data_IF_537451521911
#
_entry.id   IF_537451521911
#
_cell.length_a   1.000
_cell.length_b   1.000
_cell.length_c   1.000
_cell.angle_alpha   90.00
_cell.angle_beta   90.00
_cell.angle_gamma   90.00
#
_symmetry.space_group_name_H-M   'P 1'
#
loop_
_entity.id
_entity.type
_entity.pdbx_description
1 polymer ?
#
# COMPACT_ATOMS: atom_id res chain seq x y z
N UNK A 1 9.67 9.33 -26.17
CA UNK A 1 9.48 9.00 -24.24
C UNK A 1 9.29 7.92 -23.81
N UNK A 2 10.13 6.97 -23.02
CA UNK A 2 10.06 5.91 -22.54
C UNK A 2 9.94 6.22 -20.92
N UNK A 3 8.50 6.31 -20.21
CA UNK A 3 8.17 6.45 -18.98
C UNK A 3 8.65 5.17 -18.09
N UNK A 4 9.72 4.84 -18.07
CA UNK A 4 10.17 3.27 -16.63
C UNK A 4 9.58 3.88 -15.49
N UNK A 5 8.42 3.60 -14.76
CA UNK A 5 7.85 3.17 -13.82
C UNK A 5 8.72 1.89 -13.16
N UNK A 6 9.77 2.14 -12.51
CA UNK A 6 9.78 0.93 -11.54
C UNK A 6 9.36 1.01 -10.26
N UNK A 7 8.08 0.12 -10.27
CA UNK A 7 8.07 -0.31 -8.89
C UNK A 7 8.66 -1.02 -8.31
N UNK A 8 9.10 -0.80 -7.15
CA UNK A 8 10.56 -1.39 -6.51
C UNK A 8 10.08 -3.09 -6.46
N UNK A 9 11.23 -3.38 -6.07
CA UNK A 9 11.10 -5.10 -6.06
C UNK A 9 11.24 -5.16 -4.42
N UNK A 10 10.35 -6.33 -4.18
CA UNK A 10 10.68 -6.61 -2.46
C UNK A 10 11.39 -8.20 -2.55
N UNK A 11 12.77 -7.56 -1.85
CA UNK A 11 13.15 -8.94 -1.92
C UNK A 11 12.40 -9.44 -0.58
N UNK A 12 11.86 -11.11 -0.59
CA UNK A 12 11.52 -11.93 0.51
C UNK A 12 11.98 -13.86 0.48
N UNK A 13 11.43 -14.41 1.11
CA UNK A 13 11.61 -15.49 1.13
C UNK A 13 10.14 -16.08 1.04
N UNK A 14 9.81 -17.07 0.11
CA UNK A 14 8.60 -18.30 0.12
C UNK A 14 8.90 -19.70 0.20
N UNK A 15 8.59 -19.72 1.38
CA UNK A 15 8.64 -21.65 1.87
C UNK A 15 10.12 -21.68 1.81
N UNK A 16 10.88 -21.08 1.93
CA UNK A 16 12.93 -21.27 1.94
C UNK A 16 13.20 -20.72 1.20
N UNK A 17 12.48 -20.36 -0.57
CA UNK A 17 13.28 -19.86 -1.64
C UNK A 17 13.62 -18.29 -1.80
N UNK A 18 14.31 -17.92 -2.29
CA UNK A 18 14.72 -16.45 -2.63
C UNK A 18 13.34 -16.36 -3.60
N UNK A 19 12.41 -15.24 -3.37
CA UNK A 19 11.58 -14.63 -4.10
C UNK A 19 11.24 -13.30 -3.93
N UNK A 20 11.21 -12.73 -5.50
CA UNK A 20 11.70 -11.28 -5.52
C UNK A 20 10.55 -10.31 -6.39
N UNK A 21 9.18 -10.64 -5.54
CA UNK A 21 8.22 -9.66 -6.46
C UNK A 21 8.09 -8.47 -6.82
N UNK A 22 7.79 -8.03 -8.00
CA UNK A 22 7.98 -6.06 -8.52
C UNK A 22 6.89 -6.33 -7.33
N UNK A 23 6.32 -5.18 -6.56
CA UNK A 23 5.66 -4.23 -5.70
C UNK A 23 4.94 -3.88 -7.57
N UNK A 24 3.60 -4.52 -7.31
CA UNK A 24 2.69 -4.12 -8.59
C UNK A 24 2.16 -2.46 -7.82
N UNK A 25 1.97 -1.29 -8.74
CA UNK A 25 1.74 -0.29 -8.70
C UNK A 25 0.17 -0.90 -8.11
N UNK A 26 -0.15 -1.65 -8.73
CA UNK A 26 -2.06 -2.09 -8.29
C UNK A 26 -1.58 -2.89 -7.01
N UNK A 27 -0.98 -2.67 -5.99
CA UNK A 27 -0.89 -3.27 -4.83
C UNK A 27 -0.68 -2.13 -4.10
N UNK A 28 0.18 -1.15 -4.36
CA UNK A 28 0.01 -0.01 -3.86
C UNK A 28 -1.17 0.98 -3.82
N UNK A 29 -1.28 1.08 -5.00
CA UNK A 29 -2.87 1.65 -4.86
C UNK A 29 -4.36 0.97 -4.49
N UNK A 30 -4.15 -0.17 -4.58
CA UNK A 30 -5.13 -0.66 -3.53
C UNK A 30 -4.76 -0.80 -1.56
N UNK A 31 -3.65 -1.06 -1.68
CA UNK A 31 -3.04 -0.19 0.24
C UNK A 31 -3.55 1.04 0.19
N UNK A 32 -3.71 2.33 -0.46
CA UNK A 32 -3.42 3.76 -0.59
C UNK A 32 -5.22 3.46 -0.66
N UNK A 33 -6.36 3.23 -1.25
CA UNK A 33 -7.67 2.63 -0.85
C UNK A 33 -8.06 2.30 0.58
N UNK A 34 -7.29 1.28 1.21
CA UNK A 34 -7.63 0.92 2.38
C UNK A 34 -7.33 1.63 3.32
N UNK A 35 -6.30 2.40 3.23
CA UNK A 35 -5.71 3.71 3.96
C UNK A 35 -6.68 5.07 4.16
N UNK A 36 -7.18 4.99 2.78
CA UNK A 36 -8.18 6.03 2.95
C UNK A 36 -9.14 6.11 3.20
N UNK A 37 -9.58 4.52 3.83
CA UNK A 37 -10.81 4.42 4.61
C UNK A 37 -10.62 4.55 6.49
N UNK A 38 -9.04 3.63 6.28
CA UNK A 38 -8.84 3.69 7.52
C UNK A 38 -8.77 4.85 8.30
N UNK A 39 -8.79 6.31 7.55
CA UNK A 39 -8.49 7.51 7.76
C UNK A 39 -9.74 8.16 8.48
N UNK A 40 -10.85 7.42 7.86
CA UNK A 40 -11.79 7.97 8.34
C UNK A 40 -13.09 7.46 9.06
N UNK A 41 -12.16 6.30 9.70
CA UNK A 41 -12.44 6.20 11.11
C UNK A 41 -12.16 6.58 12.04
N UNK A 42 -13.58 6.78 12.71
CA UNK A 42 -13.20 7.35 14.49
C UNK A 42 -12.25 7.26 15.38
N UNK A 43 -11.50 8.03 15.90
CA UNK A 43 -10.56 8.09 16.93
C UNK A 43 -10.91 6.55 18.05
N UNK A 44 -12.02 6.32 18.33
CA UNK A 44 -12.42 5.36 19.19
C UNK A 44 -12.65 3.90 18.83
N UNK A 45 -12.72 4.24 17.26
CA UNK A 45 -12.35 2.46 16.80
C UNK A 45 -11.25 2.34 16.33
N UNK A 46 -10.24 3.70 15.68
CA UNK A 46 -9.03 3.11 15.08
C UNK A 46 -8.32 2.98 16.24
N UNK A 47 -8.44 2.60 17.57
CA UNK A 47 -7.98 2.22 18.59
C UNK A 47 -8.34 0.79 18.94
N UNK A 48 -9.35 0.98 19.13
CA UNK A 48 -10.15 -0.45 18.30
C UNK A 48 -9.15 -1.48 17.75
N UNK A 49 -9.07 -1.11 16.39
CA UNK A 49 -8.24 -2.11 15.13
C UNK A 49 -6.97 -2.06 15.87
N UNK A 50 -6.04 -0.70 16.07
CA UNK A 50 -5.08 -0.86 16.40
C UNK A 50 -4.71 -1.99 17.20
N UNK A 51 -5.09 -2.06 18.38
CA UNK A 51 -5.24 -2.83 19.21
C UNK A 51 -5.07 -4.13 18.81
N UNK A 52 -6.38 -4.85 18.16
CA UNK A 52 -6.63 -5.88 17.16
C UNK A 52 -5.34 -6.83 16.48
N UNK A 53 -4.56 -5.50 15.82
CA UNK A 53 -3.38 -5.57 14.92
C UNK A 53 -2.19 -6.02 15.46
N UNK A 54 -2.33 -5.52 16.77
CA UNK A 54 -0.75 -5.46 17.55
C UNK A 54 -0.29 -6.94 17.03
N UNK A 55 1.31 -6.42 17.47
CA UNK A 55 2.41 -7.33 16.85
C UNK A 55 2.25 -8.05 15.12
N UNK A 56 1.09 -7.83 14.33
CA UNK A 56 0.74 -8.43 13.08
C UNK A 56 1.80 -8.17 12.12
N UNK A 57 2.55 -6.57 12.56
CA UNK A 57 3.35 -6.10 11.81
C UNK A 57 2.25 -5.06 10.10
N UNK A 58 1.06 -4.97 11.09
CA UNK A 58 0.53 -4.38 10.36
C UNK A 58 0.47 -2.35 10.82
N UNK A 59 1.36 -2.22 12.13
CA UNK A 59 1.47 -1.24 12.25
C UNK A 59 2.11 -0.38 11.09
N UNK A 60 3.24 -0.47 10.71
CA UNK A 60 3.79 0.55 9.52
C UNK A 60 3.02 0.12 8.39
N UNK A 61 2.17 -0.39 8.01
CA UNK A 61 1.09 -0.46 7.04
C UNK A 61 0.23 1.00 7.22
N UNK A 62 -0.40 0.62 8.84
CA UNK A 62 -1.30 1.66 9.10
C UNK A 62 -0.83 2.78 8.96
N UNK A 63 0.42 3.25 9.08
CA UNK A 63 1.05 4.41 9.22
C UNK A 63 1.91 4.76 7.55
N UNK A 64 1.85 3.97 6.73
CA UNK A 64 2.54 4.14 5.56
C UNK A 64 1.70 5.28 4.53
N UNK A 65 2.56 6.68 4.45
CA UNK A 65 1.92 7.40 3.73
C UNK A 65 2.36 7.63 2.37
N UNK A 66 1.75 7.18 1.26
CA UNK A 66 2.11 7.41 0.15
C UNK A 66 2.32 8.69 -0.59
N UNK A 67 3.96 8.55 -1.17
CA UNK A 67 4.68 9.70 -1.65
C UNK A 67 3.97 10.21 -2.70
N UNK A 68 3.24 9.25 -4.17
CA UNK A 68 2.44 9.84 -5.06
C UNK A 68 1.14 8.87 -4.82
N UNK A 69 0.15 9.89 -5.20
CA UNK A 69 -0.84 9.05 -5.36
C UNK A 69 -1.61 8.46 -6.45
N UNK A 70 -2.00 7.74 -6.24
CA UNK A 70 -2.51 6.72 -7.76
C UNK A 70 -3.96 6.80 -7.74
N UNK A 71 -4.11 7.14 -8.93
CA UNK A 71 -6.05 7.44 -9.42
C UNK A 71 -5.82 6.20 -10.74
N UNK A 72 -7.20 5.96 -10.69
CA UNK A 72 -7.87 4.88 -12.23
C UNK A 72 -8.60 5.51 -13.01
N UNK A 73 -7.76 5.38 -14.36
CA UNK A 73 -8.95 6.45 -15.76
C UNK A 73 -9.03 5.44 -16.40
N UNK A 74 -10.19 4.55 -16.39
CA UNK A 74 -10.93 3.83 -17.25
C UNK A 74 -10.11 1.99 -16.92
N UNK A 75 -9.35 2.00 -17.60
CA UNK A 75 -8.22 0.36 -17.42
C UNK A 75 -7.28 0.67 -17.06
N UNK A 76 -6.26 2.16 -16.54
CA UNK A 76 -5.24 2.07 -16.37
C UNK A 76 -5.10 2.68 -15.04
N UNK A 77 -3.91 2.26 -14.76
CA UNK A 77 -3.49 3.48 -13.37
C UNK A 77 -2.75 4.81 -13.62
N UNK A 78 -2.79 5.86 -12.99
CA UNK A 78 -2.35 7.33 -13.80
C UNK A 78 -2.23 7.63 -12.23
N UNK A 79 -1.12 8.57 -12.37
CA UNK A 79 -0.53 9.56 -11.12
C UNK A 79 -1.26 10.32 -10.49
N UNK A 80 -2.03 10.94 -9.99
CA UNK A 80 -2.82 11.97 -9.39
C UNK A 80 -2.09 13.09 -9.68
N UNK A 81 -2.27 14.10 -9.73
CA UNK A 81 -1.70 15.78 -9.65
C UNK A 81 -1.73 15.81 -7.88
N UNK A 82 -0.32 16.36 -7.62
CA UNK A 82 -0.18 16.59 -6.56
C UNK A 82 0.04 18.22 -5.76
#
# INVERSE_FOLDING_TARGET
MSHRAVVGRLDTQLRGAPFCPAARSYSLFMLQRTLDVWRTIGPADRERIRDALRNTGWEDVLDYAPRHRLGKRRFRLVLEPG
#
